data_IF_144659485602
#
_entry.id   IF_144659485602
#
_cell.length_a   1.000
_cell.length_b   1.000
_cell.length_c   1.000
_cell.angle_alpha   90.00
_cell.angle_beta   90.00
_cell.angle_gamma   90.00
#
_symmetry.space_group_name_H-M   'P 1'
#
loop_
_entity.id
_entity.type
_entity.pdbx_description
1 polymer ?
#
# COMPACT_ATOMS: atom_id res chain seq x y z
N UNK A 1 22.98 -20.62 22.25
CA UNK A 1 22.58 -19.20 22.79
C UNK A 1 22.78 -18.13 21.63
N UNK A 2 21.71 -18.35 21.07
CA UNK A 2 21.27 -17.32 19.95
C UNK A 2 20.89 -15.85 20.28
N UNK A 3 22.29 -15.08 20.24
CA UNK A 3 21.69 -13.65 20.34
C UNK A 3 20.71 -13.46 19.43
N UNK A 4 19.97 -12.93 20.23
CA UNK A 4 18.50 -12.32 19.57
C UNK A 4 18.95 -10.79 20.03
N UNK A 5 19.47 -10.29 19.00
CA UNK A 5 19.32 -8.65 18.88
C UNK A 5 18.19 -8.07 18.95
N UNK A 6 17.70 -7.35 19.81
CA UNK A 6 16.29 -6.53 20.32
C UNK A 6 15.60 -6.17 18.94
N UNK A 7 14.79 -6.46 18.54
CA UNK A 7 14.55 -5.83 17.44
C UNK A 7 14.48 -3.93 17.84
N UNK A 8 14.80 -3.11 16.49
CA UNK A 8 14.98 -1.82 16.89
C UNK A 8 13.27 -1.23 17.46
N UNK A 9 13.81 -0.06 18.44
CA UNK A 9 12.64 0.33 19.09
C UNK A 9 11.62 1.03 18.42
N UNK A 10 10.50 1.04 18.59
CA UNK A 10 9.44 1.47 17.61
C UNK A 10 9.16 3.15 17.59
N UNK A 11 9.02 3.39 16.45
CA UNK A 11 8.95 5.13 16.72
C UNK A 11 7.45 5.39 16.90
N UNK A 12 6.49 4.65 17.06
CA UNK A 12 5.09 4.77 17.04
C UNK A 12 4.35 3.41 17.36
N UNK A 13 4.03 3.71 18.53
CA UNK A 13 2.77 2.56 19.27
C UNK A 13 1.89 1.98 17.91
N UNK A 14 1.45 0.30 18.32
CA UNK A 14 0.51 -0.32 17.11
C UNK A 14 -0.59 0.53 16.81
N UNK A 15 -1.47 0.99 17.92
CA UNK A 15 -2.69 1.62 17.48
C UNK A 15 -2.57 2.85 16.85
N UNK A 16 -1.82 3.82 17.52
CA UNK A 16 -1.33 5.39 16.85
C UNK A 16 -0.70 4.78 15.71
N UNK A 17 -0.15 3.81 14.96
CA UNK A 17 0.30 3.24 13.91
C UNK A 17 -0.65 3.40 13.01
N UNK A 18 -1.46 2.41 13.47
CA UNK A 18 -2.77 2.34 12.28
C UNK A 18 -3.70 3.46 12.40
N UNK A 19 -4.42 4.14 13.52
CA UNK A 19 -4.96 5.39 13.49
C UNK A 19 -4.71 6.59 12.21
N UNK A 20 -2.96 6.26 12.30
CA UNK A 20 -2.44 7.49 11.63
C UNK A 20 -1.12 7.42 9.94
N UNK A 21 -1.29 5.99 9.93
CA UNK A 21 -0.34 5.54 8.40
C UNK A 21 -1.07 5.73 7.36
N UNK A 22 -1.15 6.54 6.75
CA UNK A 22 -1.51 7.04 5.18
C UNK A 22 -0.51 6.63 3.65
N UNK A 23 -1.22 6.69 2.46
CA UNK A 23 -0.38 6.03 1.82
C UNK A 23 0.51 7.48 1.20
N UNK A 24 1.72 7.31 1.78
CA UNK A 24 3.28 8.21 1.63
C UNK A 24 3.67 8.13 -0.08
N UNK A 25 3.33 8.95 -1.17
CA UNK A 25 3.52 9.17 -2.53
C UNK A 25 4.75 9.96 -2.57
N UNK A 26 5.67 10.61 -1.31
CA UNK A 26 6.93 11.66 -2.12
C UNK A 26 7.78 10.80 -1.10
N UNK A 27 8.68 11.11 -1.87
CA UNK A 27 10.07 10.27 -0.81
C UNK A 27 11.19 10.59 -0.73
N UNK A 28 11.75 11.10 -0.01
CA UNK A 28 13.41 11.36 0.15
C UNK A 28 14.00 10.92 -0.49
N UNK A 29 15.21 11.23 -1.78
CA UNK A 29 15.87 10.08 -1.96
C UNK A 29 17.58 9.37 -1.29
N UNK A 30 16.89 8.88 -0.52
CA UNK A 30 17.66 8.16 0.41
C UNK A 30 17.36 6.87 0.36
N UNK A 31 18.38 5.85 0.45
CA UNK A 31 17.87 4.11 0.78
C UNK A 31 17.78 3.91 1.79
N UNK A 32 16.63 3.31 1.77
CA UNK A 32 16.47 1.94 3.19
C UNK A 32 17.76 1.50 3.64
N UNK A 33 18.18 1.13 4.97
CA UNK A 33 19.06 0.42 5.06
C UNK A 33 18.66 -1.01 5.63
N UNK A 34 19.69 -1.94 4.85
CA UNK A 34 19.68 -3.28 4.97
C UNK A 34 18.76 -4.63 6.17
N UNK A 35 19.04 -3.16 7.06
CA UNK A 35 18.46 -3.91 8.57
C UNK A 35 16.96 -3.64 9.05
N UNK A 36 16.74 -2.05 8.57
CA UNK A 36 15.53 -2.00 8.74
C UNK A 36 14.19 -2.60 7.18
N UNK A 37 15.16 -2.67 6.10
CA UNK A 37 14.53 -3.45 5.06
C UNK A 37 14.02 -5.19 6.10
N UNK A 38 15.28 -5.57 6.39
CA UNK A 38 14.92 -6.76 7.47
C UNK A 38 13.97 -6.94 7.94
N UNK A 39 13.49 -5.99 8.84
CA UNK A 39 12.84 -5.39 10.22
C UNK A 39 11.38 -5.51 9.61
N UNK A 40 11.06 -4.70 8.26
CA UNK A 40 9.80 -4.18 7.27
C UNK A 40 9.06 -5.63 6.68
N UNK A 41 10.31 -6.79 6.52
CA UNK A 41 9.62 -8.03 5.38
C UNK A 41 9.98 -8.71 6.94
N UNK A 42 10.35 -8.54 7.50
CA UNK A 42 10.06 -9.75 9.09
C UNK A 42 8.74 -9.75 9.40
N UNK A 43 8.31 -8.44 9.70
CA UNK A 43 7.27 -8.22 10.30
C UNK A 43 5.54 -8.53 9.20
N UNK A 44 6.08 -8.69 7.56
CA UNK A 44 5.00 -8.97 6.65
C UNK A 44 5.63 -10.53 7.14
N UNK A 45 6.46 -10.96 6.72
CA UNK A 45 5.99 -12.45 7.33
C UNK A 45 5.60 -13.23 8.24
N UNK A 46 5.02 -12.48 9.30
CA UNK A 46 4.26 -12.50 10.08
C UNK A 46 3.15 -12.53 10.33
N UNK A 47 2.73 -12.67 8.96
CA UNK A 47 0.97 -12.22 8.51
C UNK A 47 0.29 -13.90 8.56
N UNK A 48 -1.02 -13.85 8.88
CA UNK A 48 -1.62 -14.82 8.94
C UNK A 48 -1.60 -15.43 7.48
N UNK A 49 -2.14 -16.43 7.61
CA UNK A 49 -2.52 -17.25 5.77
C UNK A 49 -3.36 -18.38 6.49
N UNK A 50 -4.44 -18.76 5.42
CA UNK A 50 -5.06 -19.63 5.29
C UNK A 50 -4.81 -21.07 5.51
N UNK A 51 -4.92 -22.01 6.41
CA UNK A 51 -4.14 -23.08 7.00
C UNK A 51 -2.43 -22.88 7.26
N UNK A 52 -2.25 -21.56 7.54
CA UNK A 52 -0.63 -20.92 7.44
C UNK A 52 -0.18 -21.77 6.91
N UNK A 53 -0.45 -21.56 5.04
CA UNK A 53 0.09 -21.86 4.01
C UNK A 53 1.28 -21.12 3.23
N UNK A 54 1.13 -19.76 3.79
CA UNK A 54 1.98 -18.59 3.57
C UNK A 54 2.49 -18.79 2.20
N UNK A 55 1.46 -18.40 1.29
CA UNK A 55 1.95 -18.70 -0.08
C UNK A 55 2.29 -17.02 -1.11
N UNK A 56 2.20 -16.26 -0.13
CA UNK A 56 3.25 -14.69 -0.22
C UNK A 56 4.32 -14.85 -0.75
N UNK A 57 5.09 -14.43 -1.50
CA UNK A 57 6.42 -13.58 -1.73
C UNK A 57 6.78 -12.46 -1.99
N UNK A 58 7.95 -11.92 -1.89
CA UNK A 58 8.34 -10.71 -1.95
C UNK A 58 9.01 -9.97 -3.19
N UNK A 59 9.40 -9.73 -4.16
CA UNK A 59 10.00 -9.29 -4.91
C UNK A 59 10.84 -8.10 -4.60
N UNK A 60 11.95 -7.85 -3.87
CA UNK A 60 12.16 -6.03 -3.66
C UNK A 60 13.26 -5.47 -4.16
N UNK A 61 12.92 -4.86 -4.49
CA UNK A 61 13.78 -4.04 -6.03
C UNK A 61 13.82 -2.66 -5.68
N UNK A 62 15.44 -2.51 -5.35
CA UNK A 62 16.49 -0.97 -5.40
C UNK A 62 16.93 -0.76 -6.29
N UNK A 63 17.86 -0.52 -6.22
CA UNK A 63 19.06 -0.18 -7.91
C UNK A 63 19.26 -1.09 -8.72
N UNK A 64 19.45 -2.07 -8.64
CA UNK A 64 20.00 -2.97 -9.82
C UNK A 64 19.53 -3.17 -10.94
N UNK A 65 20.17 -2.83 -12.34
CA UNK A 65 19.47 -2.86 -13.38
C UNK A 65 18.64 -3.31 -13.95
N UNK A 66 18.02 -4.53 -13.16
CA UNK A 66 16.66 -4.88 -13.39
C UNK A 66 15.54 -4.47 -12.19
N UNK A 67 16.08 -4.26 -11.32
CA UNK A 67 15.51 -2.83 -10.47
C UNK A 67 14.60 -1.71 -10.86
N UNK A 68 15.48 -1.38 -11.61
CA UNK A 68 15.13 -0.26 -12.23
C UNK A 68 14.29 -0.06 -13.66
N UNK A 69 14.71 -1.35 -14.55
CA UNK A 69 13.66 -1.58 -15.75
C UNK A 69 12.42 -2.03 -15.08
N UNK A 70 12.42 -2.67 -14.34
CA UNK A 70 11.10 -2.78 -13.39
C UNK A 70 10.16 -1.59 -12.98
N UNK A 71 10.50 -0.62 -12.13
CA UNK A 71 9.94 0.50 -12.31
C UNK A 71 9.82 1.39 -12.96
N UNK A 72 10.70 0.97 -13.89
CA UNK A 72 10.26 2.11 -15.34
C UNK A 72 9.13 1.31 -16.49
N UNK A 73 8.86 -0.07 -16.41
CA UNK A 73 7.95 -0.59 -16.55
C UNK A 73 6.55 -0.61 -15.85
N UNK A 74 7.18 -0.43 -14.58
CA UNK A 74 5.65 0.32 -13.62
C UNK A 74 4.96 1.74 -13.63
N UNK A 75 5.95 2.02 -13.85
CA UNK A 75 5.74 3.96 -14.21
C UNK A 75 5.10 3.59 -15.20
N UNK A 76 4.92 3.43 -16.46
CA UNK A 76 3.85 3.61 -17.59
C UNK A 76 2.31 3.02 -17.53
N UNK A 77 2.34 1.60 -16.33
CA UNK A 77 0.85 0.90 -15.75
C UNK A 77 0.73 2.23 -14.72
N UNK A 78 1.17 2.50 -14.13
CA UNK A 78 0.85 4.15 -13.29
C UNK A 78 0.04 4.87 -13.91
N UNK A 79 1.01 5.81 -15.24
CA UNK A 79 0.82 6.72 -15.82
C UNK A 79 -0.64 5.90 -16.43
N UNK A 80 -0.72 4.92 -17.56
CA UNK A 80 -2.00 4.68 -18.01
C UNK A 80 -3.36 4.42 -16.95
N UNK A 81 -3.09 3.79 -15.79
CA UNK A 81 -4.16 3.92 -14.46
C UNK A 81 -3.88 5.42 -14.11
N UNK A 82 -3.59 5.90 -14.09
CA UNK A 82 -3.83 7.75 -13.71
C UNK A 82 -4.72 8.02 -14.31
N UNK A 83 -4.28 8.36 -15.86
CA UNK A 83 -4.54 9.04 -17.13
C UNK A 83 -6.48 8.37 -17.22
N UNK A 84 -6.66 7.22 -17.03
CA UNK A 84 -7.87 6.56 -17.03
C UNK A 84 -9.12 6.70 -15.90
N UNK A 85 -8.25 7.30 -14.50
CA UNK A 85 -8.87 7.45 -13.18
C UNK A 85 -8.95 8.57 -13.46
N UNK A 86 -8.00 9.68 -13.39
CA UNK A 86 -8.37 11.19 -13.78
C UNK A 86 -9.69 11.19 -14.52
N UNK A 87 -9.91 10.73 -15.78
CA UNK A 87 -11.10 11.11 -16.22
C UNK A 87 -11.97 10.58 -16.10
N UNK A 88 -12.10 9.50 -15.66
CA UNK A 88 -13.20 8.67 -14.79
C UNK A 88 -13.81 9.24 -13.48
N UNK A 89 -13.14 9.57 -12.51
CA UNK A 89 -13.01 10.49 -11.36
C UNK A 89 -13.27 12.07 -11.58
N UNK A 90 -12.97 12.87 -12.76
CA UNK A 90 -13.30 14.08 -12.45
C UNK A 90 -12.47 14.74 -12.13
N UNK A 91 -11.32 14.35 -11.97
CA UNK A 91 -10.09 15.10 -11.56
C UNK A 91 -10.42 16.59 -12.13
N UNK A 92 -10.46 16.65 -13.66
CA UNK A 92 -10.40 17.43 -14.19
C UNK A 92 -11.44 18.58 -14.82
N UNK A 93 -12.61 18.38 -13.46
CA UNK A 93 -13.93 18.82 -13.77
C UNK A 93 -13.95 19.23 -12.21
N UNK A 94 -15.04 20.27 -12.12
CA UNK A 94 -16.06 21.00 -11.10
C UNK A 94 -14.97 21.03 -9.89
N UNK A 95 -15.30 20.99 -8.72
CA UNK A 95 -13.84 21.05 -7.65
C UNK A 95 -12.11 20.52 -8.19
N UNK A 96 -12.14 19.65 -8.41
CA UNK A 96 -11.06 19.58 -9.40
C UNK A 96 -10.15 20.70 -10.35
N UNK A 97 -10.98 21.50 -10.77
CA UNK A 97 -10.66 22.96 -11.73
C UNK A 97 -10.35 23.78 -10.49
N UNK A 98 -10.76 23.63 -9.06
CA UNK A 98 -10.53 25.18 -8.11
C UNK A 98 -9.28 25.17 -7.57
N UNK A 99 -8.16 25.92 -7.68
CA UNK A 99 -7.02 25.41 -6.77
C UNK A 99 -7.32 25.85 -5.41
N UNK A 100 -6.59 24.75 -4.95
CA UNK A 100 -6.32 24.48 -3.40
C UNK A 100 -7.83 23.63 -3.25
N UNK A 101 -8.76 23.14 -3.86
CA UNK A 101 -9.53 22.38 -3.24
C UNK A 101 -8.84 21.23 -2.36
N UNK A 102 -9.26 20.24 -2.16
CA UNK A 102 -8.89 18.57 -1.99
C UNK A 102 -8.50 17.85 -2.84
N UNK A 103 -9.57 17.81 -3.96
CA UNK A 103 -9.21 16.98 -5.08
C UNK A 103 -8.48 17.57 -5.73
N UNK A 104 -8.16 18.88 -6.63
CA UNK A 104 -7.26 19.50 -7.00
C UNK A 104 -5.74 18.91 -6.52
N UNK A 105 -5.27 19.36 -5.25
CA UNK A 105 -4.20 18.65 -4.07
C UNK A 105 -4.20 17.08 -4.07
N UNK A 106 -5.04 16.74 -4.31
CA UNK A 106 -4.87 15.34 -4.95
C UNK A 106 -4.90 14.52 -6.27
N UNK A 107 -4.88 15.43 -6.98
CA UNK A 107 -4.41 15.22 -8.24
C UNK A 107 -3.18 15.81 -8.56
N UNK A 108 -2.60 16.73 -7.82
CA UNK A 108 -1.04 17.57 -7.78
C UNK A 108 -0.08 15.88 -7.11
N UNK A 109 -0.73 15.60 -6.27
CA UNK A 109 0.05 14.94 -5.43
C UNK A 109 0.39 13.20 -6.34
N UNK A 110 -1.14 12.81 -7.15
CA UNK A 110 -1.14 11.46 -7.76
C UNK A 110 -0.09 11.46 -9.09
N UNK A 111 -0.15 12.90 -9.60
CA UNK A 111 0.37 13.34 -10.84
C UNK A 111 2.02 13.52 -10.55
N UNK A 112 2.60 14.00 -9.49
CA UNK A 112 3.81 13.90 -9.06
C UNK A 112 4.41 12.52 -8.48
N UNK A 113 3.46 11.81 -8.09
CA UNK A 113 3.53 10.44 -7.74
C UNK A 113 4.30 9.78 -9.40
N UNK A 114 3.18 9.61 -9.46
CA UNK A 114 3.38 8.77 -11.74
C UNK A 114 4.39 9.36 -12.15
N UNK A 115 4.41 10.69 -12.36
CA UNK A 115 5.49 11.25 -13.15
C UNK A 115 7.21 10.95 -12.18
N UNK A 116 7.33 10.53 -10.87
CA UNK A 116 8.92 9.78 -10.46
C UNK A 116 8.45 8.74 -10.18
N UNK A 117 7.53 7.68 -10.65
CA UNK A 117 7.34 6.56 -9.98
C UNK A 117 8.87 6.07 -10.54
N UNK A 118 9.68 5.69 -11.27
CA UNK A 118 10.38 5.27 -11.54
C UNK A 118 11.20 5.15 -10.26
N UNK A 119 11.80 7.12 -9.75
CA UNK A 119 12.93 7.01 -8.91
C UNK A 119 12.49 6.54 -7.64
N UNK A 120 11.14 5.77 -7.05
CA UNK A 120 11.09 5.42 -5.76
C UNK A 120 12.00 4.38 -5.08
N UNK A 121 12.85 4.64 -3.95
CA UNK A 121 13.63 4.45 -3.60
C UNK A 121 13.36 2.46 -3.09
N UNK A 122 12.46 2.07 -2.78
CA UNK A 122 12.46 0.60 -2.78
C UNK A 122 11.14 0.64 -3.08
N UNK A 123 10.80 -0.42 -4.37
CA UNK A 123 9.61 -1.15 -4.57
C UNK A 123 9.47 -2.45 -4.55
N UNK A 124 8.52 -2.78 -3.60
CA UNK A 124 8.11 -4.27 -3.35
C UNK A 124 7.13 -4.67 -4.22
N UNK A 125 7.27 -5.74 -4.90
CA UNK A 125 5.71 -6.53 -5.27
C UNK A 125 5.69 -8.01 -4.74
N UNK A 126 4.40 -7.88 -3.88
CA UNK A 126 3.29 -8.96 -3.53
C UNK A 126 3.20 -9.93 -4.44
N UNK A 127 3.56 -11.06 -4.21
CA UNK A 127 3.72 -12.06 -5.69
C UNK A 127 2.97 -13.58 -4.16
N UNK A 128 1.23 -13.80 -5.07
CA UNK A 128 1.42 -14.80 -4.28
C UNK A 128 1.79 -16.10 -5.69
N UNK A 129 1.84 -17.21 -4.81
CA UNK A 129 2.06 -18.41 -5.78
C UNK A 129 0.53 -19.45 -4.93
N UNK A 130 -0.06 -19.98 -6.29
CA UNK A 130 -1.61 -20.52 -6.45
C UNK A 130 -0.78 -21.81 -6.15
N UNK A 131 -1.78 -22.68 -5.13
CA UNK A 131 -1.59 -23.94 -5.00
C UNK A 131 -3.21 -24.55 -5.18
N UNK A 132 -4.14 -23.70 -5.80
CA UNK A 132 -5.44 -24.05 -6.57
C UNK A 132 -6.22 -23.10 -7.62
N UNK A 133 -6.65 -23.47 -7.71
CA UNK A 133 -7.70 -22.50 -8.65
C UNK A 133 -8.06 -21.16 -8.24
N UNK A 134 -8.06 -19.78 -8.88
CA UNK A 134 -8.04 -18.41 -8.20
C UNK A 134 -9.85 -18.52 -7.64
N UNK A 135 -9.76 -17.43 -6.94
CA UNK A 135 -10.93 -17.46 -5.83
C UNK A 135 -10.85 -16.34 -5.21
N UNK A 136 -12.44 -16.15 -4.91
CA UNK A 136 -12.38 -14.87 -4.28
C UNK A 136 -11.73 -14.61 -2.79
N UNK A 137 -11.39 -15.44 -2.39
CA UNK A 137 -10.71 -15.25 -0.82
C UNK A 137 -9.03 -15.46 -0.57
N UNK A 138 -9.13 -15.63 -1.83
CA UNK A 138 -7.25 -15.41 -1.89
C UNK A 138 -6.10 -14.79 -1.54
N UNK A 139 -6.56 -13.52 -1.91
CA UNK A 139 -6.74 -12.04 -1.36
C UNK A 139 -6.32 -12.00 0.63
N UNK A 140 -6.78 -12.81 1.07
CA UNK A 140 -7.09 -13.13 2.63
C UNK A 140 -5.62 -13.42 3.09
N UNK A 141 -5.15 -14.09 2.37
CA UNK A 141 -3.60 -14.76 2.24
C UNK A 141 -2.26 -14.01 1.96
N UNK A 142 -2.56 -12.93 1.25
CA UNK A 142 -1.47 -11.93 1.04
C UNK A 142 -1.54 -10.57 1.21
N UNK A 143 -2.61 -9.99 1.48
CA UNK A 143 -2.96 -8.32 1.34
C UNK A 143 -3.00 -8.36 3.16
N UNK A 144 -2.47 -9.03 4.46
CA UNK A 144 -2.42 -8.91 5.25
C UNK A 144 -0.92 -8.61 6.15
N UNK A 145 0.10 -9.73 5.16
CA UNK A 145 1.47 -9.61 5.25
C UNK A 145 1.39 -8.18 4.52
N UNK A 146 0.65 -7.49 3.30
CA UNK A 146 0.88 -5.97 2.48
C UNK A 146 0.54 -5.16 3.79
N UNK A 147 -0.53 -5.14 4.39
CA UNK A 147 -0.51 -4.54 5.76
C UNK A 147 0.49 -4.43 6.61
N UNK A 148 0.91 -5.25 7.47
CA UNK A 148 1.81 -5.62 8.33
C UNK A 148 3.19 -4.81 7.71
N UNK A 149 3.44 -5.33 6.52
CA UNK A 149 4.72 -4.71 5.62
C UNK A 149 4.57 -2.54 5.81
N UNK A 150 3.58 -2.31 5.67
CA UNK A 150 2.73 -0.94 6.13
C UNK A 150 3.33 -0.41 7.10
N UNK A 151 2.73 -0.77 8.14
CA UNK A 151 2.76 -0.72 9.52
C UNK A 151 4.25 -0.31 10.17
N UNK A 152 4.92 -1.54 9.62
CA UNK A 152 6.63 -2.28 10.05
C UNK A 152 7.32 -0.95 9.62
N UNK A 153 6.78 -0.45 8.12
CA UNK A 153 7.66 0.35 7.90
C UNK A 153 7.49 2.07 8.51
N UNK A 154 6.04 2.47 8.80
CA UNK A 154 5.64 3.19 9.70
C UNK A 154 6.23 3.52 11.35
N UNK A 155 6.19 2.03 11.67
CA UNK A 155 7.55 2.03 13.14
C UNK A 155 8.51 2.38 13.02
N UNK A 156 8.93 2.18 11.86
CA UNK A 156 10.65 2.06 11.73
C UNK A 156 10.91 4.04 11.15
N UNK A 157 9.94 5.00 10.68
CA UNK A 157 10.00 6.19 10.74
C UNK A 157 10.09 6.22 8.65
N UNK A 158 9.60 5.42 8.22
CA UNK A 158 9.48 5.36 6.99
C UNK A 158 7.85 4.94 6.63
N UNK A 159 7.27 5.34 5.24
CA UNK A 159 6.15 5.04 5.03
C UNK A 159 6.18 4.40 3.13
N UNK A 160 4.65 4.11 3.00
CA UNK A 160 4.68 3.39 1.72
C UNK A 160 3.05 3.51 1.53
N UNK A 161 2.80 3.45 0.13
CA UNK A 161 1.36 3.11 -0.60
C UNK A 161 1.56 1.05 -1.34
N UNK A 162 0.50 1.20 -0.99
CA UNK A 162 -0.26 -0.19 -2.21
C UNK A 162 -0.47 0.41 -3.06
N UNK A 163 -0.42 -0.24 -4.23
CA UNK A 163 -1.16 0.18 -5.27
C UNK A 163 -0.93 -0.79 -6.72
N UNK A 164 -2.26 -1.10 -7.34
CA UNK A 164 -2.05 -1.81 -8.37
C UNK A 164 -1.73 -1.54 -9.92
N UNK A 165 -0.61 -0.71 -10.19
CA UNK A 165 0.17 -0.08 -11.17
C UNK A 165 0.53 -1.48 -12.01
N UNK A 166 1.37 -2.32 -11.59
CA UNK A 166 2.09 -3.66 -12.55
C UNK A 166 0.61 -4.04 -13.31
N UNK A 167 -0.86 -4.15 -13.40
CA UNK A 167 -1.63 -4.72 -14.01
C UNK A 167 -1.96 -4.41 -15.32
N UNK A 168 -1.04 -3.06 -15.68
CA UNK A 168 -1.00 -2.66 -17.28
C UNK A 168 -0.08 -3.73 -17.75
N UNK A 169 1.29 -4.41 -17.27
CA UNK A 169 2.39 -4.48 -17.67
C UNK A 169 3.18 -5.89 -16.95
N UNK A 170 1.70 -6.62 -16.30
CA UNK A 170 1.93 -7.92 -15.34
C UNK A 170 2.96 -8.81 -16.68
N UNK A 171 2.57 -9.13 -17.96
CA UNK A 171 3.54 -9.99 -18.63
C UNK A 171 4.92 -9.30 -18.65
N UNK A 172 5.25 -7.88 -19.27
CA UNK A 172 6.21 -7.52 -19.12
C UNK A 172 7.12 -7.78 -17.85
N UNK A 173 6.74 -7.70 -17.03
CA UNK A 173 6.87 -7.94 -15.47
C UNK A 173 7.42 -9.21 -15.15
N UNK A 174 6.12 -10.50 -15.68
CA UNK A 174 6.70 -11.90 -15.36
C UNK A 174 8.13 -12.19 -15.87
N UNK A 175 7.89 -11.47 -17.43
CA UNK A 175 8.89 -12.16 -18.14
C UNK A 175 10.40 -11.56 -17.86
N UNK A 176 10.73 -10.46 -17.29
CA UNK A 176 11.78 -9.75 -16.89
C UNK A 176 12.43 -10.52 -15.37
N UNK A 177 11.29 -10.27 -14.44
CA UNK A 177 11.62 -11.15 -13.07
C UNK A 177 11.67 -12.69 -12.85
N UNK A 178 10.95 -13.67 -13.78
CA UNK A 178 11.08 -14.77 -14.06
C UNK A 178 10.28 -15.15 -13.21
N UNK A 179 9.38 -14.84 -13.21
CA UNK A 179 7.71 -14.90 -12.08
C UNK A 179 6.99 -16.30 -12.72
N UNK A 180 6.70 -17.56 -11.90
CA UNK A 180 6.37 -18.39 -12.39
C UNK A 180 5.09 -19.01 -12.84
N UNK A 181 4.21 -19.26 -14.26
CA UNK A 181 3.20 -19.07 -14.15
C UNK A 181 1.88 -19.35 -12.72
N UNK A 182 2.39 -20.41 -11.99
CA UNK A 182 1.44 -20.26 -11.00
C UNK A 182 1.56 -19.31 -9.94
N UNK A 183 1.94 -18.14 -10.08
CA UNK A 183 2.25 -17.06 -9.35
C UNK A 183 1.39 -15.47 -9.81
N UNK A 184 1.24 -14.87 -9.15
CA UNK A 184 0.64 -13.65 -9.57
C UNK A 184 0.87 -12.73 -8.94
N UNK A 185 1.20 -11.52 -9.10
CA UNK A 185 1.71 -9.88 -8.28
C UNK A 185 0.00 -9.79 -8.17
N UNK A 186 -0.13 -9.45 -6.60
CA UNK A 186 -0.91 -9.18 -5.42
C UNK A 186 -1.13 -7.59 -6.08
N UNK A 187 0.00 -6.77 -5.45
CA UNK A 187 0.30 -5.84 -5.63
C UNK A 187 1.44 -5.21 -5.56
N UNK A 188 1.68 -4.06 -6.33
CA UNK A 188 3.17 -3.27 -6.08
C UNK A 188 2.76 -1.95 -4.93
N UNK A 189 4.18 -2.09 -3.99
CA UNK A 189 4.02 -1.02 -3.31
C UNK A 189 5.49 -0.70 -3.09
N UNK A 190 5.28 0.84 -2.94
CA UNK A 190 6.71 1.86 -2.52
C UNK A 190 6.90 2.29 -1.47
N UNK A 191 8.45 2.46 -0.86
CA UNK A 191 8.60 2.36 0.10
C UNK A 191 9.71 3.50 0.19
N UNK A 192 9.64 4.16 1.26
CA UNK A 192 11.00 5.88 1.19
C UNK A 192 10.47 6.21 3.02
N UNK A 193 11.80 7.09 2.89
CA UNK A 193 11.55 8.05 3.75
C UNK A 193 10.61 8.60 3.44
N UNK A 194 9.81 9.47 4.31
CA UNK A 194 9.02 10.39 3.81
C UNK A 194 9.46 11.86 3.15
N UNK A 195 9.05 12.70 2.74
CA UNK A 195 8.94 14.08 2.74
C UNK A 195 8.09 14.77 3.36
N UNK A 196 6.80 14.29 3.31
CA UNK A 196 6.12 14.46 4.46
C UNK A 196 5.68 13.97 5.86
N UNK A 197 4.43 14.29 6.07
CA UNK A 197 4.12 13.20 7.80
C UNK A 197 2.86 12.68 7.56
N UNK A 198 3.17 11.12 8.19
CA UNK A 198 1.68 10.60 8.47
C UNK A 198 1.32 11.05 9.43
N UNK A 199 -0.11 10.95 9.56
CA UNK A 199 -1.56 11.97 9.92
C UNK A 199 -2.34 11.31 10.28
N UNK A 200 -4.02 11.56 11.20
CA UNK A 200 -4.69 10.76 11.12
C UNK A 200 -5.38 10.59 9.56
N UNK A 201 -5.75 9.96 9.55
CA UNK A 201 -6.55 8.97 8.38
C UNK A 201 -8.55 9.12 8.72
N UNK A 202 -8.66 9.43 7.27
CA UNK A 202 -10.26 10.06 7.53
C UNK A 202 -11.05 8.93 6.65
N UNK A 203 -12.34 8.78 7.54
CA UNK A 203 -12.72 7.39 7.20
C UNK A 203 -13.91 7.87 6.99
N UNK A 204 -15.03 7.01 6.56
CA UNK A 204 -16.85 7.46 7.18
C UNK A 204 -16.97 6.87 8.22
N UNK A 205 -18.03 7.21 9.28
CA UNK A 205 -17.98 6.81 10.27
C UNK A 205 -18.33 5.34 10.93
N UNK A 206 -18.15 5.30 12.30
CA UNK A 206 -17.92 3.55 12.26
C UNK A 206 -19.18 3.19 12.33
N UNK A 207 -20.65 3.34 12.38
CA UNK A 207 -21.65 3.45 12.17
C UNK A 207 -22.15 3.05 10.81
N UNK A 208 -21.49 3.39 9.93
CA UNK A 208 -21.90 2.76 8.27
C UNK A 208 -20.64 1.95 8.28
N UNK A 209 -20.28 1.33 9.02
CA UNK A 209 -19.41 0.60 8.86
C UNK A 209 -19.53 -1.12 9.58
N UNK A 210 -19.69 -0.86 11.07
CA UNK A 210 -19.92 -1.80 11.51
C UNK A 210 -21.56 -2.54 11.99
N UNK A 211 -21.79 -3.50 11.97
CA UNK A 211 -23.23 -3.83 11.98
C UNK A 211 -23.38 -4.76 13.30
N UNK A 212 -24.84 -4.90 14.01
CA UNK A 212 -25.00 -6.20 14.74
C UNK A 212 -25.94 -7.04 14.33
N UNK A 213 -25.40 -8.48 14.23
CA UNK A 213 -26.16 -9.60 14.14
C UNK A 213 -26.83 -9.51 12.36
N UNK A 214 -27.57 -8.16 11.68
CA UNK A 214 -27.49 -8.37 10.85
C UNK A 214 -27.21 -7.43 10.11
N UNK A 215 -27.46 -7.15 8.28
CA UNK A 215 -26.47 -5.92 7.55
C UNK A 215 -27.56 -4.55 8.05
N UNK A 216 -26.85 -3.73 8.35
CA UNK A 216 -27.85 -2.52 8.63
C UNK A 216 -27.91 -1.75 9.78
N UNK A 217 -28.07 -2.41 11.42
CA UNK A 217 -28.61 -2.24 11.95
C UNK A 217 -26.81 -1.86 13.15
N UNK A 218 -26.84 -0.79 13.27
CA UNK A 218 -25.14 -0.35 13.46
C UNK A 218 -25.13 -0.55 15.09
N UNK A 219 -24.67 -1.20 15.95
CA UNK A 219 -24.76 -1.13 17.49
C UNK A 219 -24.03 0.20 18.28
N UNK A 220 -25.16 0.47 19.56
CA UNK A 220 -24.89 1.54 20.40
C UNK A 220 -23.15 2.05 20.71
N UNK A 221 -22.15 0.68 20.81
CA UNK A 221 -20.98 1.30 20.73
C UNK A 221 -20.06 1.90 20.03
N UNK A 222 -20.91 1.24 18.52
CA UNK A 222 -19.97 1.70 16.64
C UNK A 222 -19.86 3.64 16.74
N UNK A 223 -19.47 3.64 18.08
CA UNK A 223 -19.07 5.42 17.85
C UNK A 223 -17.61 5.85 18.45
N UNK A 224 -17.20 7.39 17.15
CA UNK A 224 -15.88 7.28 16.73
C UNK A 224 -14.91 7.88 17.91
N UNK A 225 -14.27 7.77 18.21
CA UNK A 225 -13.99 8.88 19.53
C UNK A 225 -13.89 10.32 18.95
N UNK A 226 -13.70 11.03 20.09
CA UNK A 226 -13.75 12.34 20.34
C UNK A 226 -12.95 12.63 18.98
N UNK A 227 -13.02 14.15 18.08
CA UNK A 227 -12.06 14.72 17.32
C UNK A 227 -11.62 13.93 16.15
N UNK A 228 -12.55 12.44 15.93
CA UNK A 228 -12.14 11.99 14.25
C UNK A 228 -12.43 12.95 13.44
N UNK A 229 -11.83 12.59 12.24
CA UNK A 229 -11.73 13.05 11.32
C UNK A 229 -12.48 12.40 10.28
N UNK A 230 -13.67 12.88 9.65
CA UNK A 230 -14.67 11.98 8.63
C UNK A 230 -13.82 12.61 7.24
N UNK A 231 -14.62 11.39 6.04
CA UNK A 231 -14.88 11.47 4.89
C UNK A 231 -16.43 11.29 4.32
N UNK A 232 -16.54 11.91 3.21
CA UNK A 232 -17.75 11.44 2.34
C UNK A 232 -17.30 10.49 1.78
N UNK A 233 -15.95 10.02 0.85
CA UNK A 233 -15.76 9.58 0.29
C UNK A 233 -15.88 7.60 0.69
N UNK A 234 -17.65 7.10 -0.14
CA UNK A 234 -17.49 6.38 0.18
C UNK A 234 -17.77 5.32 -0.73
N UNK A 235 -18.09 4.30 -1.31
CA UNK A 235 -18.68 3.59 -2.39
C UNK A 235 -19.86 4.46 -2.88
N UNK A 236 -20.31 4.21 -4.13
CA UNK A 236 -21.38 4.58 -4.26
C UNK A 236 -22.38 3.78 -3.61
N UNK A 237 -24.09 4.66 -3.39
CA UNK A 237 -24.29 4.22 -2.51
C UNK A 237 -25.80 3.33 -3.94
#
# INVERSE_FOLDING_TARGET
MTDEQPLATDTVGLLEGIATTRAIRRYKNEPIPDDVLRDIFFAATRAPSGSNRQPFRFIVLTDSDVAVRAKELIAVGAQKLWNHKRGNDGYDENSGTIDDSPKARMARTMQSYVDNFANVPVLALAVMVRYREPNPLEGASVYPACQNLLLAARARGYGGVLTGFHGFVDSELRDLLQIPENAFIAASITLGKPEGAHGPVRRVPMKELIYSDSWGESPEWAIDPPGTAFTTSGPPR
#
